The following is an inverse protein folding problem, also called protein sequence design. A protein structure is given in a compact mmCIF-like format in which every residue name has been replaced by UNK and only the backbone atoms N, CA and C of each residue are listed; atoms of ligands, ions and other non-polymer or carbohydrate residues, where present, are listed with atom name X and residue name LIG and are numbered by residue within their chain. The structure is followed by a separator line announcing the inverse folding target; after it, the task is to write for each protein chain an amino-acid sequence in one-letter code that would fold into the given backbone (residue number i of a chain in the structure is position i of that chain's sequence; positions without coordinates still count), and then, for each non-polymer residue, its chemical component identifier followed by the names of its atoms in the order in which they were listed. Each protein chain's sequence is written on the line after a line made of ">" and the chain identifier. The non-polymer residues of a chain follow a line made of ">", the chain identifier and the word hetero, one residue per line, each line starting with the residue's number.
data_IF_083135093329
#
_entry.id   IF_083135093329
#
_cell.length_a   1.000
_cell.length_b   1.000
_cell.length_c   1.000
_cell.angle_alpha   90.00
_cell.angle_beta   90.00
_cell.angle_gamma   90.00
#
_symmetry.space_group_name_H-M   'P 1'
#
loop_
_entity.id
_entity.type
_entity.pdbx_description
1 polymer ?
#
# COMPACT_ATOMS: atom_id res chain seq x y z
N UNK A 1 0.65 6.84 -16.20
CA UNK A 1 1.15 7.85 -15.85
C UNK A 1 2.39 8.45 -15.56
N UNK A 2 2.64 9.66 -16.15
CA UNK A 2 4.08 10.22 -16.23
C UNK A 2 3.35 11.59 -15.57
N UNK A 3 4.45 11.95 -14.43
CA UNK A 3 3.98 13.02 -14.05
C UNK A 3 5.34 13.80 -13.06
N UNK A 4 5.70 15.26 -12.81
CA UNK A 4 6.84 15.91 -12.33
C UNK A 4 6.26 15.70 -10.76
N UNK A 5 6.69 15.48 -9.86
CA UNK A 5 6.68 15.68 -8.47
C UNK A 5 7.25 16.86 -7.91
N UNK A 6 6.61 18.05 -7.73
CA UNK A 6 6.81 18.99 -6.68
C UNK A 6 7.73 19.55 -6.09
N UNK A 7 7.96 18.17 -4.96
CA UNK A 7 8.98 18.62 -4.33
C UNK A 7 10.28 17.81 -4.71
N UNK A 8 10.24 16.92 -5.11
CA UNK A 8 11.44 16.32 -5.77
C UNK A 8 12.03 16.58 -7.04
N UNK A 9 11.17 17.08 -7.82
CA UNK A 9 11.42 17.78 -9.40
C UNK A 9 11.77 16.41 -10.68
N UNK A 10 12.01 15.10 -9.64
CA UNK A 10 11.82 13.67 -10.07
C UNK A 10 10.62 13.83 -11.34
N UNK A 11 10.43 13.18 -12.94
CA UNK A 11 9.40 12.53 -13.17
C UNK A 11 9.68 11.31 -12.21
N UNK A 12 8.07 10.89 -12.38
CA UNK A 12 7.55 9.74 -11.96
C UNK A 12 7.30 8.96 -13.07
N UNK A 13 7.12 7.85 -13.31
CA UNK A 13 6.26 6.91 -13.91
C UNK A 13 5.17 6.44 -13.41
N UNK A 14 3.92 5.93 -13.24
CA UNK A 14 3.35 5.21 -12.13
C UNK A 14 2.47 4.38 -13.40
N UNK A 15 2.19 3.23 -13.05
CA UNK A 15 1.18 2.15 -14.18
C UNK A 15 0.09 2.68 -13.20
N UNK A 16 -0.99 2.34 -13.75
CA UNK A 16 -2.06 2.75 -13.13
C UNK A 16 -3.30 1.47 -13.59
N UNK A 17 -4.01 1.12 -13.38
CA UNK A 17 -4.93 0.21 -13.69
C UNK A 17 -6.11 0.32 -14.51
N UNK A 18 -6.77 -0.31 -15.07
CA UNK A 18 -7.58 0.15 -16.12
C UNK A 18 -8.77 0.87 -15.51
N UNK A 19 -9.01 0.30 -14.44
CA UNK A 19 -10.18 0.47 -13.71
C UNK A 19 -10.23 2.42 -13.31
N UNK A 20 -8.94 1.78 -12.80
CA UNK A 20 -8.92 3.89 -12.11
C UNK A 20 -8.21 4.60 -13.63
N UNK A 21 -7.97 4.25 -14.84
CA UNK A 21 -7.71 4.97 -15.88
C UNK A 21 -9.50 5.25 -16.22
N UNK A 22 -10.23 4.57 -16.47
CA UNK A 22 -12.11 4.85 -16.57
C UNK A 22 -12.50 5.83 -15.88
N UNK A 23 -11.91 5.72 -14.65
CA UNK A 23 -12.45 7.03 -13.54
C UNK A 23 -11.92 8.22 -13.82
N UNK A 24 -11.06 8.30 -15.04
CA UNK A 24 -9.80 9.89 -15.03
C UNK A 24 -10.69 10.53 -15.92
N UNK A 25 -11.80 9.61 -16.86
CA UNK A 25 -12.91 10.46 -17.66
C UNK A 25 -12.42 9.79 -19.17
N UNK A 26 -12.95 10.87 -19.97
CA UNK A 26 -12.48 10.77 -21.42
C UNK A 26 -10.87 11.55 -21.44
N UNK A 27 -10.06 11.25 -22.37
CA UNK A 27 -9.11 11.83 -22.84
C UNK A 27 -8.79 13.34 -23.14
N UNK A 28 -9.11 14.63 -22.86
CA UNK A 28 -8.86 15.69 -23.72
C UNK A 28 -7.19 15.84 -24.05
N UNK A 29 -7.07 16.99 -24.26
CA UNK A 29 -5.70 17.69 -24.72
C UNK A 29 -4.33 17.41 -24.22
N UNK A 30 -3.46 17.54 -24.33
CA UNK A 30 -2.13 16.65 -23.42
C UNK A 30 -1.58 17.62 -22.83
N UNK A 31 -2.17 18.65 -22.84
CA UNK A 31 -1.60 20.09 -21.62
C UNK A 31 -2.83 20.38 -20.63
N UNK A 32 -4.38 19.67 -20.72
CA UNK A 32 -5.05 19.51 -19.58
C UNK A 32 -4.72 18.94 -18.41
N UNK A 33 -5.34 19.34 -17.41
CA UNK A 33 -5.14 18.81 -16.19
C UNK A 33 -5.93 17.75 -17.09
N UNK A 34 -6.05 16.58 -16.14
CA UNK A 34 -7.10 14.68 -15.88
C UNK A 34 -7.58 15.52 -14.90
N UNK A 35 -8.10 16.48 -13.46
CA UNK A 35 -8.97 16.92 -12.68
C UNK A 35 -8.89 18.49 -13.07
N UNK A 36 -9.82 19.27 -13.69
CA UNK A 36 -10.17 20.36 -13.14
C UNK A 36 -10.57 21.03 -12.29
N UNK A 37 -9.88 22.30 -11.58
CA UNK A 37 -10.16 22.75 -10.44
C UNK A 37 -9.81 22.41 -8.94
N UNK A 38 -9.14 21.28 -9.42
CA UNK A 38 -7.92 20.43 -8.03
C UNK A 38 -7.20 21.34 -7.99
N UNK A 39 -6.80 22.72 -8.00
CA UNK A 39 -5.46 23.54 -7.92
C UNK A 39 -4.54 23.54 -6.61
N UNK A 40 -5.52 23.87 -5.54
CA UNK A 40 -4.30 23.85 -4.44
C UNK A 40 -4.70 22.56 -3.83
N UNK A 41 -3.69 21.16 -3.44
CA UNK A 41 -4.02 19.81 -2.42
C UNK A 41 -4.63 20.19 -1.18
N UNK A 42 -4.07 21.64 -0.57
CA UNK A 42 -4.72 22.19 1.06
C UNK A 42 -6.07 22.13 0.80
N UNK A 43 -6.52 22.46 -0.40
CA UNK A 43 -8.40 22.79 -0.37
C UNK A 43 -8.81 21.09 -0.96
N UNK A 44 -8.27 20.25 -1.19
CA UNK A 44 -8.94 18.93 -1.47
C UNK A 44 -9.39 17.77 0.27
N UNK A 45 -8.77 18.74 1.23
CA UNK A 45 -9.72 17.98 2.36
C UNK A 45 -10.87 18.31 2.60
N UNK A 46 -11.16 20.19 2.31
CA UNK A 46 -12.45 20.51 2.50
C UNK A 46 -13.76 19.57 1.72
N UNK A 47 -13.71 19.34 0.62
CA UNK A 47 -14.69 17.99 -0.41
C UNK A 47 -14.61 17.20 0.17
N UNK A 48 -13.41 16.43 0.98
CA UNK A 48 -13.43 15.24 1.28
C UNK A 48 -14.32 14.90 2.62
N UNK A 49 -13.96 16.37 3.48
CA UNK A 49 -14.70 16.31 4.54
C UNK A 49 -16.28 15.98 4.47
N UNK A 50 -16.88 17.13 3.44
CA UNK A 50 -18.55 17.63 3.35
C UNK A 50 -18.76 16.29 2.95
N UNK A 51 -18.12 15.25 2.03
CA UNK A 51 -18.38 13.90 1.68
C UNK A 51 -18.70 12.91 2.80
N UNK A 52 -17.61 12.98 3.84
CA UNK A 52 -17.44 12.20 4.63
C UNK A 52 -18.46 12.09 5.23
N UNK A 53 -19.06 13.48 5.62
CA UNK A 53 -20.19 14.31 6.89
C UNK A 53 -21.11 14.00 6.33
N UNK A 54 -21.47 13.84 4.95
CA UNK A 54 -22.81 13.11 4.64
C UNK A 54 -23.06 12.07 4.29
N UNK A 55 -21.77 11.59 4.13
CA UNK A 55 -22.09 9.62 4.25
C UNK A 55 -22.32 9.55 6.23
N UNK A 56 -22.69 10.19 6.70
CA UNK A 56 -22.35 9.92 8.47
C UNK A 56 -21.38 9.44 9.00
N UNK A 57 -19.99 9.01 8.34
CA UNK A 57 -19.12 8.70 8.73
C UNK A 57 -18.70 9.45 9.58
N UNK A 58 -18.48 9.25 11.35
CA UNK A 58 -18.16 10.05 12.34
C UNK A 58 -16.39 10.05 12.25
N UNK A 59 -15.60 9.32 11.91
CA UNK A 59 -14.38 8.96 11.85
C UNK A 59 -13.38 10.36 10.82
N UNK A 60 -12.24 11.13 11.75
CA UNK A 60 -11.76 12.28 10.85
C UNK A 60 -10.60 11.69 9.27
N UNK A 61 -11.55 11.82 8.18
CA UNK A 61 -11.00 10.89 7.25
C UNK A 61 -10.41 12.58 6.52
N UNK A 62 -9.34 12.53 5.96
CA UNK A 62 -8.59 13.66 5.19
C UNK A 62 -7.96 12.63 4.00
N UNK A 63 -7.38 13.21 2.65
CA UNK A 63 -7.40 12.60 1.30
C UNK A 63 -5.86 11.66 1.95
N UNK A 64 -4.74 11.98 3.05
CA UNK A 64 -4.32 11.74 3.19
C UNK A 64 -4.29 9.98 3.80
N UNK A 65 -5.38 9.85 3.80
CA UNK A 65 -5.73 8.36 4.76
C UNK A 65 -6.20 7.76 3.42
N UNK A 66 -6.76 8.28 2.22
CA UNK A 66 -6.50 7.47 1.00
C UNK A 66 -5.33 6.75 0.54
N UNK A 67 -4.44 7.41 0.82
CA UNK A 67 -2.76 6.80 0.53
C UNK A 67 -2.63 5.84 1.72
N UNK A 68 -3.00 5.91 2.69
CA UNK A 68 -2.57 5.30 3.94
C UNK A 68 -3.38 3.89 3.79
N UNK A 69 -4.77 3.80 3.23
CA UNK A 69 -5.84 2.53 2.54
C UNK A 69 -4.68 2.06 1.46
N UNK A 70 -4.58 2.74 0.32
CA UNK A 70 -4.00 2.06 -0.52
C UNK A 70 -2.47 1.21 -0.09
N UNK A 71 -1.72 1.66 0.41
CA UNK A 71 -0.27 1.29 0.94
C UNK A 71 -0.78 0.18 1.73
N UNK A 72 -1.60 -0.30 2.38
CA UNK A 72 -2.13 -1.36 3.42
C UNK A 72 -3.01 -2.36 2.59
N UNK A 73 -3.48 -1.85 1.47
CA UNK A 73 -4.26 -2.82 0.41
C UNK A 73 -3.19 -3.60 -0.50
N UNK A 74 -2.45 -2.75 -0.65
CA UNK A 74 -1.02 -3.44 -1.46
C UNK A 74 -0.50 -4.67 -0.81
N UNK A 75 0.14 -4.06 0.34
CA UNK A 75 0.64 -4.91 1.10
C UNK A 75 -0.24 -6.46 1.61
N UNK A 76 -1.40 -5.77 2.27
CA UNK A 76 -2.15 -6.63 1.95
C UNK A 76 -2.66 -8.22 1.05
N UNK A 77 -2.14 -7.75 -0.05
CA UNK A 77 -2.39 -8.14 -1.45
C UNK A 77 -1.47 -8.58 -1.95
N UNK A 78 0.14 -8.75 -1.15
CA UNK A 78 1.34 -9.21 -1.05
C UNK A 78 2.47 -8.76 -1.99
N UNK A 79 2.06 -7.69 -2.23
CA UNK A 79 2.91 -6.90 -3.08
C UNK A 79 3.81 -6.11 -2.23
N UNK A 80 5.70 -6.63 -2.63
CA UNK A 80 6.36 -6.16 -1.51
C UNK A 80 6.33 -4.53 -0.82
N UNK A 81 7.12 -4.51 0.34
CA UNK A 81 7.06 -3.15 0.84
C UNK A 81 8.02 -2.07 -0.14
N UNK A 82 9.30 -2.82 -0.92
CA UNK A 82 9.90 -1.46 -1.53
C UNK A 82 9.08 -1.46 -3.24
N UNK A 83 8.59 -2.24 -3.37
CA UNK A 83 7.50 -1.89 -4.41
C UNK A 83 6.32 -0.55 -4.01
N UNK A 84 5.84 -0.95 -2.78
CA UNK A 84 4.81 0.10 -2.67
C UNK A 84 5.56 0.99 -1.93
N UNK A 85 6.88 1.38 -1.34
CA UNK A 85 7.39 2.28 -1.21
C UNK A 85 7.55 3.30 -2.69
N UNK A 86 8.11 2.61 -3.91
CA UNK A 86 8.09 3.30 -5.32
C UNK A 86 6.80 3.74 -5.46
N UNK A 87 5.92 3.11 -5.53
CA UNK A 87 4.45 3.48 -5.64
C UNK A 87 4.21 4.42 -5.13
N UNK A 88 4.61 4.95 -4.09
CA UNK A 88 3.70 5.66 -3.36
C UNK A 88 5.25 7.15 -3.16
N UNK A 89 5.93 6.95 -4.23
CA UNK A 89 7.20 8.20 -4.47
C UNK A 89 8.02 8.51 -3.20
N UNK A 90 8.13 7.57 -2.02
CA UNK A 90 9.37 7.93 -0.60
C UNK A 90 10.88 7.76 -1.62
N UNK A 91 11.26 8.80 -1.10
CA UNK A 91 12.67 8.52 -1.62
C UNK A 91 13.76 7.40 -0.74
N UNK A 92 13.46 7.22 0.72
CA UNK A 92 13.37 6.15 1.37
C UNK A 92 12.23 4.73 1.98
N UNK A 93 13.04 3.94 1.93
CA UNK A 93 12.31 2.23 2.18
C UNK A 93 11.44 2.79 3.41
N UNK A 94 12.57 3.36 4.31
CA UNK A 94 11.86 3.59 5.62
C UNK A 94 11.01 4.43 6.08
N UNK A 95 10.42 5.22 5.24
CA UNK A 95 9.08 5.99 5.23
C UNK A 95 7.81 5.40 4.94
N UNK A 96 8.39 3.94 4.90
CA UNK A 96 7.00 3.34 4.81
C UNK A 96 6.56 2.02 5.68
N UNK A 97 7.79 1.37 6.25
CA UNK A 97 8.11 1.02 7.61
C UNK A 97 6.81 1.13 8.52
N UNK A 98 6.10 2.69 8.78
CA UNK A 98 5.22 2.50 9.22
C UNK A 98 3.80 1.36 9.26
N UNK A 99 3.92 0.91 7.83
CA UNK A 99 3.18 -0.44 7.35
C UNK A 99 3.89 -1.78 8.03
N UNK A 100 4.77 -1.41 8.33
CA UNK A 100 5.69 -2.95 9.00
C UNK A 100 4.61 -4.49 9.62
N UNK A 101 3.47 -4.21 10.61
CA UNK A 101 3.17 -4.72 11.40
C UNK A 101 2.03 -5.54 10.41
N UNK A 102 1.93 -5.15 9.42
CA UNK A 102 0.98 -5.90 8.21
C UNK A 102 1.67 -6.88 7.68
N UNK A 103 2.90 -6.40 7.08
CA UNK A 103 4.17 -7.39 6.94
C UNK A 103 4.37 -8.69 7.77
N UNK A 104 4.27 -8.19 8.88
CA UNK A 104 4.63 -9.17 10.50
C UNK A 104 3.63 -9.99 10.51
N UNK A 105 2.21 -9.30 10.33
CA UNK A 105 0.90 -10.71 9.86
C UNK A 105 0.91 -11.52 9.25
N UNK A 106 1.29 -11.04 7.64
CA UNK A 106 2.59 -12.04 7.13
C UNK A 106 2.89 -12.99 6.78
N UNK A 107 3.76 -12.80 7.81
CA UNK A 107 4.90 -13.61 8.09
C UNK A 107 4.89 -14.59 9.06
N UNK A 108 3.80 -14.38 10.09
CA UNK A 108 2.94 -15.64 10.55
C UNK A 108 2.19 -16.38 10.23
N UNK A 109 1.20 -15.88 9.50
CA UNK A 109 0.74 -16.67 8.37
C UNK A 109 1.32 -17.72 7.27
N UNK A 110 2.82 -16.98 6.95
CA UNK A 110 3.42 -18.07 6.00
C UNK A 110 3.74 -18.76 6.87
N UNK A 111 4.43 -18.98 7.94
CA UNK A 111 4.92 -19.61 9.20
C UNK A 111 4.04 -20.95 8.91
N UNK A 112 2.92 -20.37 9.05
CA UNK A 112 1.06 -21.53 9.31
C UNK A 112 1.20 -22.40 8.28
N UNK A 113 1.54 -21.79 6.74
CA UNK A 113 1.52 -22.48 5.56
C UNK A 113 2.17 -23.21 4.75
N UNK A 114 3.05 -23.59 5.34
CA UNK A 114 4.07 -24.96 5.68
C UNK A 114 3.87 -25.88 6.63
N UNK A 115 2.86 -26.93 6.53
CA UNK A 115 3.11 -28.12 7.18
C UNK A 115 3.80 -29.39 6.65
N UNK A 116 4.70 -29.73 6.90
CA UNK A 116 5.45 -30.71 7.37
C UNK A 116 5.02 -32.51 7.75
N UNK A 117 4.29 -32.92 7.10
CA UNK A 117 4.24 -34.54 7.64
C UNK A 117 5.05 -35.19 7.96
N UNK A 118 5.69 -34.89 9.33
CA UNK A 118 6.71 -36.17 9.60
C UNK A 118 6.29 -37.58 9.83
N UNK A 119 6.75 -38.66 9.25
CA UNK A 119 6.39 -39.56 9.61
C UNK A 119 7.18 -40.48 10.91
N UNK A 120 6.53 -41.16 11.71
CA UNK A 120 7.11 -41.26 13.05
C UNK A 120 9.13 -42.01 12.44
N UNK A 121 9.20 -42.57 11.15
CA UNK A 121 10.03 -43.13 10.85
C UNK A 121 11.38 -42.09 10.93
N UNK A 122 10.90 -40.58 10.89
CA UNK A 122 11.43 -39.21 10.23
C UNK A 122 12.30 -38.79 11.65
N UNK A 123 11.28 -39.56 12.73
CA UNK A 123 11.60 -38.14 14.19
C UNK A 123 12.67 -39.54 14.62
N UNK A 124 13.92 -39.46 14.27
CA UNK A 124 14.93 -40.20 15.35
C UNK A 124 14.44 -40.55 16.64
N UNK A 125 14.65 -41.79 16.93
CA UNK A 125 15.32 -42.00 18.49
C UNK A 125 15.44 -40.91 19.21
N UNK A 126 15.01 -40.70 20.40
CA UNK A 126 15.27 -39.70 21.30
C UNK A 126 16.87 -40.13 21.91
N UNK A 127 17.82 -38.82 21.27
CA UNK A 127 19.54 -39.34 22.06
C UNK A 127 19.19 -39.46 23.18
N UNK A 128 19.48 -40.44 23.92
CA UNK A 128 18.98 -41.01 24.95
C UNK A 128 20.67 -39.95 26.14
N UNK A 129 19.87 -38.77 26.62
CA UNK A 129 21.27 -38.00 27.54
C UNK A 129 21.71 -38.90 28.61
N UNK A 130 21.63 -39.69 28.55
CA UNK A 130 22.34 -40.94 29.59
C UNK A 130 23.51 -41.04 29.48
N UNK A 131 24.86 -40.24 29.97
CA UNK A 131 26.33 -40.84 30.65
C UNK A 131 26.92 -39.80 30.90
N UNK A 132 27.96 -38.83 31.52
CA UNK A 132 28.25 -39.44 32.54
C UNK A 132 28.40 -38.41 33.56
#
# INVERSE_FOLDING_TARGET
>A
LHFTQQKTKGVEYMPISDQAYSLCGERGDADRLVFEGLQDPSWINRPVKRWIEASGITKHITFHCFRHTYATLQLTNGTDIYTVSKMLGHKKVTTTQIYAKIVDAKKDAAADAIQITLSDDMLGTPIDSKKE
#
